data_IF_147931574840
#
_entry.id   IF_147931574840
#
_cell.length_a   1.000
_cell.length_b   1.000
_cell.length_c   1.000
_cell.angle_alpha   90.00
_cell.angle_beta   90.00
_cell.angle_gamma   90.00
#
_symmetry.space_group_name_H-M   'P 1'
#
loop_
_entity.id
_entity.type
_entity.pdbx_description
1 polymer ?
#
# COMPACT_ATOMS: atom_id res chain seq x y z
N UNK A 1 -18.46 -14.59 -27.47
CA UNK A 1 -18.23 -13.34 -27.26
C UNK A 1 -17.12 -14.02 -26.51
N UNK A 2 -15.79 -13.17 -27.05
CA UNK A 2 -14.40 -14.65 -26.62
C UNK A 2 -14.64 -13.71 -24.99
N UNK A 3 -13.87 -15.11 -24.14
CA UNK A 3 -13.79 -14.71 -22.64
C UNK A 3 -12.68 -13.60 -22.26
N UNK A 4 -13.23 -12.44 -21.38
CA UNK A 4 -12.09 -11.45 -21.29
C UNK A 4 -10.76 -12.04 -20.85
N UNK A 5 -9.34 -11.73 -21.29
CA UNK A 5 -8.12 -12.13 -21.39
C UNK A 5 -7.49 -11.42 -19.96
N UNK A 6 -7.48 -12.38 -19.08
CA UNK A 6 -6.71 -11.73 -17.70
C UNK A 6 -5.58 -11.29 -17.98
N UNK A 7 -4.86 -10.39 -17.53
CA UNK A 7 -3.59 -10.16 -17.91
C UNK A 7 -2.37 -10.43 -16.79
N UNK A 8 -1.66 -10.62 -16.62
CA UNK A 8 -0.46 -10.78 -15.33
C UNK A 8 0.27 -9.64 -15.47
N UNK A 9 0.36 -8.81 -14.14
CA UNK A 9 0.92 -7.55 -14.42
C UNK A 9 2.45 -7.56 -13.61
N UNK A 10 2.39 -8.63 -12.74
CA UNK A 10 3.57 -9.08 -12.22
C UNK A 10 3.11 -10.96 -11.89
N UNK A 11 4.05 -11.59 -11.13
CA UNK A 11 3.99 -13.25 -11.46
C UNK A 11 2.69 -13.37 -10.25
N UNK A 12 2.57 -12.57 -9.24
CA UNK A 12 1.18 -12.84 -8.44
C UNK A 12 -0.02 -11.92 -8.37
N UNK A 13 0.45 -10.78 -9.58
CA UNK A 13 -0.44 -9.67 -9.56
C UNK A 13 -1.26 -9.64 -11.11
N UNK A 14 -2.42 -9.75 -10.72
CA UNK A 14 -3.43 -10.06 -11.98
C UNK A 14 -4.10 -8.98 -11.86
N UNK A 15 -4.41 -8.49 -13.03
CA UNK A 15 -5.79 -7.88 -13.20
C UNK A 15 -6.90 -8.41 -14.16
N UNK A 16 -8.01 -8.87 -14.20
CA UNK A 16 -8.88 -9.68 -14.34
C UNK A 16 -10.56 -9.29 -14.52
N UNK A 17 -11.46 -9.79 -15.17
CA UNK A 17 -12.99 -9.50 -14.63
C UNK A 17 -13.50 -9.39 -13.93
N UNK A 18 -12.98 -10.29 -12.78
CA UNK A 18 -13.89 -10.45 -11.63
C UNK A 18 -15.08 -11.44 -11.84
N UNK A 19 -15.79 -11.28 -10.70
CA UNK A 19 -17.50 -11.86 -10.85
C UNK A 19 -18.54 -11.14 -10.94
N UNK A 20 -18.16 -10.24 -11.26
CA UNK A 20 -19.15 -8.94 -11.84
C UNK A 20 -19.24 -8.41 -12.93
N UNK A 21 -20.37 -8.15 -14.12
CA UNK A 21 -20.23 -8.29 -15.45
C UNK A 21 -19.39 -6.38 -15.52
N UNK A 22 -19.29 -6.00 -16.43
CA UNK A 22 -18.64 -4.66 -16.97
C UNK A 22 -18.59 -4.44 -17.92
N UNK A 23 -18.90 -3.55 -18.67
CA UNK A 23 -19.31 -2.98 -19.89
C UNK A 23 -17.59 -3.01 -20.76
N UNK A 24 -17.28 -2.37 -20.42
CA UNK A 24 -15.76 -2.07 -20.59
C UNK A 24 -14.49 -2.34 -19.74
N UNK A 25 -14.02 -4.07 -19.72
CA UNK A 25 -13.02 -4.30 -19.22
C UNK A 25 -11.74 -3.59 -19.85
N UNK A 26 -11.46 -3.68 -21.20
CA UNK A 26 -10.50 -3.25 -21.73
C UNK A 26 -9.85 -1.70 -21.46
N UNK A 27 -10.89 -0.94 -21.09
CA UNK A 27 -10.45 0.45 -20.75
C UNK A 27 -9.77 0.20 -19.18
N UNK A 28 -10.85 -0.75 -18.15
CA UNK A 28 -10.45 -0.85 -17.04
C UNK A 28 -8.70 -1.31 -16.91
N UNK A 29 -8.97 -2.36 -17.63
CA UNK A 29 -7.33 -2.88 -17.58
C UNK A 29 -6.03 -1.70 -18.16
N UNK A 30 -6.47 -1.30 -18.83
CA UNK A 30 -5.32 -0.15 -19.47
C UNK A 30 -5.21 0.92 -18.44
N UNK A 31 -6.03 1.08 -17.60
CA UNK A 31 -5.99 2.15 -16.59
C UNK A 31 -5.23 1.78 -15.35
N UNK A 32 -5.78 0.10 -14.88
CA UNK A 32 -5.26 -0.40 -14.28
C UNK A 32 -3.80 -0.14 -14.04
N UNK A 33 -3.59 -0.50 -15.37
CA UNK A 33 -1.89 -0.86 -15.76
C UNK A 33 -0.80 -0.02 -15.71
N UNK A 34 -1.53 1.42 -16.23
CA UNK A 34 -1.11 2.73 -16.34
C UNK A 34 -0.95 3.31 -14.68
N UNK A 35 -2.03 2.88 -13.37
CA UNK A 35 -2.13 2.79 -12.23
C UNK A 35 -0.87 2.31 -11.99
N UNK A 36 -0.35 0.89 -12.04
CA UNK A 36 0.26 0.20 -11.57
C UNK A 36 2.07 0.55 -12.09
N UNK A 37 2.11 1.26 -12.83
CA UNK A 37 3.22 1.51 -13.50
C UNK A 37 3.34 2.54 -12.95
N UNK A 38 2.67 3.74 -12.34
CA UNK A 38 3.15 5.20 -12.02
C UNK A 38 3.08 4.92 -10.60
N UNK A 39 2.43 3.88 -9.57
CA UNK A 39 2.92 3.38 -8.71
C UNK A 39 4.16 2.57 -8.33
N UNK A 40 4.90 2.14 -9.31
CA UNK A 40 6.04 1.28 -9.43
C UNK A 40 7.01 2.87 -9.62
N UNK A 41 6.93 3.78 -10.42
CA UNK A 41 7.60 4.30 -11.08
C UNK A 41 7.97 5.74 -10.37
N UNK A 42 6.86 6.03 -9.20
CA UNK A 42 7.47 6.98 -8.14
C UNK A 42 8.09 6.98 -7.10
N UNK A 43 8.63 5.60 -6.84
CA UNK A 43 8.97 5.97 -5.77
C UNK A 43 9.51 4.24 -4.99
N UNK A 44 10.08 4.24 -4.21
CA UNK A 44 10.89 3.53 -3.48
C UNK A 44 9.37 2.25 -2.64
N UNK A 45 8.54 3.07 -2.33
CA UNK A 45 7.23 2.73 -1.36
C UNK A 45 6.32 1.63 -2.58
N UNK A 46 6.14 2.41 -3.12
CA UNK A 46 5.30 1.77 -4.21
C UNK A 46 5.76 -0.03 -5.11
N UNK A 47 7.21 0.39 -5.56
CA UNK A 47 8.23 -0.65 -5.78
C UNK A 47 8.29 -2.18 -5.30
N UNK A 48 8.25 -1.45 -4.01
CA UNK A 48 8.59 -2.30 -2.96
C UNK A 48 7.34 -3.32 -2.68
N UNK A 49 6.28 -3.01 -2.43
CA UNK A 49 5.18 -3.28 -2.10
C UNK A 49 4.72 -4.49 -3.71
N UNK A 50 4.99 -3.68 -4.60
CA UNK A 50 5.10 -4.58 -5.86
C UNK A 50 5.61 -5.81 -6.29
N UNK A 51 6.94 -5.40 -6.00
CA UNK A 51 7.84 -6.45 -6.17
C UNK A 51 7.68 -7.51 -4.86
N UNK A 52 7.66 -7.47 -3.82
CA UNK A 52 7.90 -8.71 -2.95
C UNK A 52 5.84 -9.14 -2.66
N UNK A 53 5.07 -8.67 -3.24
CA UNK A 53 4.07 -9.30 -3.55
C UNK A 53 4.40 -10.34 -4.37
N UNK A 54 5.05 -9.67 -5.75
CA UNK A 54 4.73 -10.14 -7.22
C UNK A 54 6.03 -11.82 -6.68
N UNK A 55 6.80 -11.92 -5.13
CA UNK A 55 7.92 -12.98 -4.96
C UNK A 55 6.71 -13.47 -4.03
N UNK A 56 5.44 -13.84 -3.72
CA UNK A 56 4.81 -14.51 -3.01
C UNK A 56 4.16 -15.91 -3.09
N UNK A 57 4.61 -17.14 -2.90
CA UNK A 57 4.31 -17.80 -3.44
C UNK A 57 2.40 -18.54 -3.36
N UNK A 58 2.03 -17.95 -2.18
CA UNK A 58 1.03 -18.86 -1.42
C UNK A 58 -0.44 -17.98 -1.78
N UNK A 59 -0.43 -16.81 -2.22
CA UNK A 59 -1.98 -16.48 -3.13
C UNK A 59 -1.91 -15.73 -4.12
N UNK A 60 -2.41 -15.21 -4.91
CA UNK A 60 -2.52 -14.35 -6.04
C UNK A 60 -3.27 -13.03 -5.63
N UNK A 61 -3.16 -11.95 -5.99
CA UNK A 61 -3.77 -10.65 -5.86
C UNK A 61 -4.55 -10.57 -7.47
N UNK A 62 -5.76 -10.60 -6.76
CA UNK A 62 -6.83 -9.88 -8.37
C UNK A 62 -7.10 -8.78 -7.99
N UNK A 63 -6.89 -8.05 -8.86
CA UNK A 63 -7.56 -7.20 -9.17
C UNK A 63 -8.67 -6.93 -10.09
N UNK A 64 -9.80 -6.59 -9.84
CA UNK A 64 -11.28 -6.84 -10.65
C UNK A 64 -12.07 -5.44 -10.59
N UNK A 65 -12.64 -4.99 -11.34
CA UNK A 65 -13.64 -4.18 -11.60
C UNK A 65 -14.78 -4.28 -10.46
N UNK A 66 -15.50 -3.16 -10.40
CA UNK A 66 -16.34 -3.24 -9.08
C UNK A 66 -17.49 -2.08 -9.57
N UNK A 67 -19.10 -2.68 -10.06
CA UNK A 67 -20.01 -1.77 -10.75
C UNK A 67 -20.32 -1.16 -9.43
N UNK A 68 -20.00 -1.32 -7.82
CA UNK A 68 -20.61 -0.70 -7.31
C UNK A 68 -19.87 0.84 -7.05
N UNK A 69 -20.36 1.65 -6.25
CA UNK A 69 -19.63 3.40 -6.20
C UNK A 69 -19.03 3.18 -4.84
N UNK A 70 -17.82 3.83 -5.39
CA UNK A 70 -16.48 4.48 -4.32
C UNK A 70 -16.18 3.55 -3.52
N UNK A 71 -16.40 2.10 -3.75
CA UNK A 71 -15.63 0.52 -2.63
C UNK A 71 -14.02 0.54 -3.65
N UNK A 72 -12.94 0.31 -2.77
CA UNK A 72 -12.03 -0.77 -3.06
C UNK A 72 -11.16 -1.23 -1.48
N UNK A 73 -11.58 -2.43 -1.02
CA UNK A 73 -11.58 -2.93 -0.43
C UNK A 73 -11.10 -4.13 -0.58
N UNK A 74 -9.65 -4.62 -0.38
CA UNK A 74 -8.80 -6.02 -0.21
C UNK A 74 -9.55 -6.88 0.65
N UNK A 75 -9.80 -7.82 -0.01
CA UNK A 75 -10.86 -9.23 0.28
C UNK A 75 -10.13 -10.89 0.26
N UNK A 76 -9.97 -11.38 1.54
CA UNK A 76 -9.57 -12.70 1.39
C UNK A 76 -10.54 -13.37 1.04
N UNK A 77 -10.30 -14.18 -0.39
CA UNK A 77 -10.86 -14.97 -0.73
C UNK A 77 -10.67 -16.41 -0.94
N UNK A 78 -11.18 -16.82 0.55
CA UNK A 78 -11.03 -18.77 0.56
C UNK A 78 -11.42 -19.65 0.07
N UNK A 79 -12.59 -19.05 -0.97
CA UNK A 79 -13.57 -20.39 -1.82
C UNK A 79 -14.19 -19.44 -3.03
N UNK A 80 -14.08 -18.50 -3.51
CA UNK A 80 -14.64 -18.12 -4.75
C UNK A 80 -14.75 -19.06 -5.40
N UNK A 81 -15.81 -19.31 -6.31
CA UNK A 81 -15.92 -20.09 -7.40
C UNK A 81 -14.34 -19.56 -8.59
N UNK A 82 -13.57 -20.88 -8.49
CA UNK A 82 -12.82 -20.86 -9.76
C UNK A 82 -11.34 -20.16 -9.67
N UNK A 83 -10.63 -18.96 -8.51
CA UNK A 83 -10.18 -18.56 -8.67
C UNK A 83 -9.05 -19.09 -7.38
N UNK A 84 -9.53 -19.36 -6.57
CA UNK A 84 -8.79 -20.23 -5.72
C UNK A 84 -8.33 -19.09 -4.48
N UNK A 85 -7.24 -19.94 -3.33
CA UNK A 85 -6.98 -19.42 -2.41
C UNK A 85 -6.42 -17.84 -2.75
N UNK A 86 -6.84 -16.61 -3.21
CA UNK A 86 -6.59 -15.30 -3.63
C UNK A 86 -6.70 -14.29 -2.43
N UNK A 87 -6.34 -13.21 -2.75
CA UNK A 87 -7.07 -11.84 -2.49
C UNK A 87 -7.41 -10.93 -3.29
N UNK A 88 -8.77 -10.44 -3.53
CA UNK A 88 -9.64 -10.12 -4.19
C UNK A 88 -9.17 -8.26 -4.52
N UNK A 89 -8.60 -7.38 -5.31
CA UNK A 89 -9.01 -5.73 -5.04
C UNK A 89 -10.02 -5.67 -5.57
N UNK A 90 -10.98 -5.17 -5.40
CA UNK A 90 -12.55 -4.67 -6.23
C UNK A 90 -12.38 -3.19 -6.31
N UNK A 91 -12.06 -2.71 -7.52
CA UNK A 91 -11.63 -1.47 -7.94
C UNK A 91 -13.01 -0.98 -8.32
N UNK A 92 -13.47 0.29 -7.49
CA UNK A 92 -14.95 0.78 -8.58
C UNK A 92 -14.63 1.16 -9.78
N UNK A 93 -15.67 1.46 -10.62
CA UNK A 93 -15.91 1.96 -12.39
C UNK A 93 -15.69 3.42 -11.90
N UNK A 94 -16.13 3.78 -10.91
CA UNK A 94 -16.09 5.08 -10.88
C UNK A 94 -14.58 6.03 -10.91
N UNK A 95 -13.53 5.41 -9.68
CA UNK A 95 -12.01 5.67 -10.53
C UNK A 95 -11.77 5.29 -11.95
N UNK A 96 -11.86 4.51 -12.30
CA UNK A 96 -11.31 4.29 -14.19
C UNK A 96 -11.76 5.63 -14.80
N UNK A 97 -13.49 6.20 -14.77
CA UNK A 97 -14.44 7.37 -14.95
C UNK A 97 -13.73 8.54 -14.70
N UNK A 98 -12.91 8.77 -13.51
CA UNK A 98 -11.89 9.97 -12.90
C UNK A 98 -13.04 10.73 -12.05
N UNK A 99 -14.59 10.01 -11.41
CA UNK A 99 -16.05 10.70 -11.12
C UNK A 99 -15.86 10.50 -9.66
N UNK A 100 -14.94 9.61 -9.50
CA UNK A 100 -14.45 9.27 -7.67
C UNK A 100 -14.30 11.06 -7.01
N UNK A 101 -14.41 10.71 -5.83
CA UNK A 101 -13.81 11.53 -4.39
C UNK A 101 -12.02 11.75 -4.58
N UNK A 102 -11.61 13.20 -5.02
CA UNK A 102 -10.14 13.41 -4.84
C UNK A 102 -9.74 14.16 -3.37
N UNK A 103 -10.06 13.49 -2.55
CA UNK A 103 -9.39 13.77 -0.99
C UNK A 103 -8.06 13.12 -1.45
N UNK A 104 -7.35 13.85 -0.55
CA UNK A 104 -6.17 13.36 0.12
C UNK A 104 -6.33 11.22 0.18
N UNK A 105 -5.48 10.71 -0.40
CA UNK A 105 -5.40 8.87 -0.75
C UNK A 105 -6.46 8.49 -1.73
N UNK A 106 -7.44 9.12 -2.57
CA UNK A 106 -7.89 8.56 -2.86
C UNK A 106 -8.01 8.73 -4.84
N UNK A 107 -6.81 9.32 -4.99
CA UNK A 107 -6.18 8.84 -6.58
C UNK A 107 -6.65 7.74 -6.90
N UNK A 108 -6.83 7.16 -8.13
CA UNK A 108 -6.43 5.93 -8.55
C UNK A 108 -5.51 4.93 -8.03
N UNK A 109 -4.06 5.57 -8.41
CA UNK A 109 -3.18 5.25 -7.76
C UNK A 109 -3.01 5.05 -5.80
N UNK A 110 -3.37 5.94 -5.45
CA UNK A 110 -3.11 6.45 -4.10
C UNK A 110 -3.79 4.96 -3.55
N UNK A 111 -5.29 4.64 -4.14
CA UNK A 111 -6.46 3.50 -3.50
C UNK A 111 -6.04 2.17 -3.87
N UNK A 112 -5.21 1.61 -5.24
CA UNK A 112 -4.46 0.74 -5.53
C UNK A 112 -3.43 0.56 -4.43
N UNK A 113 -2.67 1.29 -4.58
CA UNK A 113 -1.40 1.23 -3.64
C UNK A 113 -1.97 0.52 -2.10
N UNK A 114 -2.91 1.91 -1.71
CA UNK A 114 -3.71 1.28 -0.17
C UNK A 114 -3.84 -0.14 -0.30
N UNK A 115 -5.08 -0.75 -0.86
CA UNK A 115 -5.17 -1.91 -1.35
C UNK A 115 -4.00 -3.03 -1.44
N UNK A 116 -2.99 -2.63 -2.21
CA UNK A 116 -1.92 -3.40 -2.42
C UNK A 116 -1.33 -4.06 -0.79
N UNK A 117 -1.60 -2.81 -0.43
CA UNK A 117 -0.32 -2.98 1.13
C UNK A 117 -1.57 -4.08 1.84
N UNK A 118 -2.73 -4.12 1.74
CA UNK A 118 -3.45 -4.36 2.48
C UNK A 118 -3.61 -6.13 2.25
N UNK A 119 -3.18 -6.53 0.89
CA UNK A 119 -2.95 -7.78 0.18
C UNK A 119 -2.00 -7.86 0.59
N UNK A 120 -0.76 -7.40 0.71
CA UNK A 120 0.88 -7.74 1.71
C UNK A 120 0.65 -7.86 2.87
N UNK A 121 0.01 -7.41 3.41
CA UNK A 121 -0.52 -7.89 4.86
C UNK A 121 -1.03 -8.94 5.10
N UNK A 122 -2.31 -9.52 4.21
CA UNK A 122 -3.57 -10.26 4.36
C UNK A 122 -2.39 -11.57 3.81
N UNK A 123 -1.73 -11.69 2.88
CA UNK A 123 -0.39 -12.59 3.07
C UNK A 123 0.56 -13.03 3.89
N UNK A 124 0.79 -12.37 5.05
CA UNK A 124 1.63 -12.50 6.42
C UNK A 124 0.54 -13.09 7.28
N UNK A 125 -0.51 -12.91 7.01
CA UNK A 125 -1.39 -13.89 8.40
C UNK A 125 -1.33 -12.40 9.41
N UNK A 126 -1.04 -11.00 9.07
CA UNK A 126 -1.06 -10.18 9.56
C UNK A 126 -2.13 -10.08 10.94
N UNK A 127 -2.12 -9.56 12.60
CA UNK A 127 -3.53 -9.31 12.32
C UNK A 127 -4.11 -7.81 12.39
N UNK A 128 -4.76 -8.46 11.52
CA UNK A 128 -6.37 -7.25 11.06
C UNK A 128 -7.35 -7.06 12.05
N UNK A 129 -7.56 -7.76 13.23
CA UNK A 129 -8.25 -7.76 13.91
C UNK A 129 -8.74 -6.90 14.94
N UNK A 130 -7.45 -6.39 15.43
CA UNK A 130 -7.42 -5.79 16.83
C UNK A 130 -8.00 -3.33 15.88
N UNK A 131 -8.89 -3.57 17.22
CA UNK A 131 -9.50 -1.49 16.76
C UNK A 131 -8.36 -0.92 17.48
N UNK A 132 -7.82 -0.47 16.39
CA UNK A 132 -6.97 0.58 16.72
C UNK A 132 -7.73 2.12 16.55
N UNK A 133 -7.78 2.80 18.42
CA UNK A 133 -8.57 4.15 18.01
C UNK A 133 -6.86 4.79 18.90
N UNK A 134 -6.65 5.89 17.91
CA UNK A 134 -4.98 6.89 18.41
C UNK A 134 -5.78 7.94 18.40
N UNK A 135 -5.64 8.55 20.13
CA UNK A 135 -5.98 10.16 20.15
C UNK A 135 -5.17 10.61 19.65
N UNK A 136 -5.78 12.30 19.40
CA UNK A 136 -7.12 12.51 19.80
C UNK A 136 -8.02 12.20 19.52
N UNK A 137 -7.94 11.92 17.51
CA UNK A 137 -8.66 11.87 16.60
C UNK A 137 -8.08 10.82 15.20
N UNK A 138 -7.86 10.19 15.36
CA UNK A 138 -6.74 9.07 14.58
C UNK A 138 -7.66 7.97 14.48
N UNK A 139 -8.61 7.95 13.84
CA UNK A 139 -9.32 6.04 13.23
C UNK A 139 -8.79 5.06 12.41
N UNK A 140 -8.09 4.55 12.67
CA UNK A 140 -7.56 3.64 11.74
C UNK A 140 -8.06 2.24 11.80
N UNK A 141 -8.85 1.88 12.58
CA UNK A 141 -9.71 0.80 12.47
C UNK A 141 -9.34 -1.01 12.77
N UNK A 142 -7.72 -0.84 12.22
CA UNK A 142 -6.99 -1.69 12.50
C UNK A 142 -5.74 -1.58 12.19
N UNK A 143 -4.37 -2.38 12.33
CA UNK A 143 -3.01 -1.98 12.45
C UNK A 143 -3.02 -2.16 10.72
N UNK A 144 -3.71 -2.84 10.09
CA UNK A 144 -3.37 -3.12 8.77
C UNK A 144 -3.81 -1.98 7.96
N UNK A 145 -4.65 -1.12 8.30
CA UNK A 145 -5.28 0.25 7.82
C UNK A 145 -4.31 1.02 8.34
N UNK A 146 -3.83 1.45 9.64
CA UNK A 146 -2.88 1.92 9.98
C UNK A 146 -1.71 1.89 8.96
N UNK A 147 -0.99 0.57 8.75
CA UNK A 147 -0.01 0.30 7.65
C UNK A 147 -0.39 1.08 6.69
N UNK A 148 -1.48 0.38 5.81
CA UNK A 148 -2.33 0.94 4.51
C UNK A 148 -2.03 2.73 4.60
N UNK A 149 -2.51 3.23 5.60
CA UNK A 149 -2.74 5.01 5.13
C UNK A 149 -1.34 5.52 5.58
N UNK A 150 -0.29 4.88 6.48
CA UNK A 150 0.66 5.50 6.51
C UNK A 150 2.23 5.53 5.50
N UNK A 151 1.98 4.24 4.81
CA UNK A 151 2.76 3.85 3.60
C UNK A 151 2.05 4.86 2.25
N UNK A 152 0.72 4.63 2.25
CA UNK A 152 0.28 5.40 1.30
C UNK A 152 0.46 6.62 1.33
N UNK A 153 0.51 7.76 2.48
CA UNK A 153 0.95 9.03 3.00
C UNK A 153 2.36 9.53 2.35
N UNK A 154 3.77 8.12 2.57
CA UNK A 154 5.07 8.22 2.75
C UNK A 154 4.91 8.26 0.47
N UNK A 155 4.13 7.41 0.40
CA UNK A 155 4.00 7.92 -1.45
C UNK A 155 3.30 8.69 -2.00
N UNK A 156 2.35 9.40 -1.44
CA UNK A 156 1.88 10.29 -1.89
C UNK A 156 2.83 11.66 -1.67
N UNK A 157 3.74 11.34 -0.34
CA UNK A 157 4.69 12.74 0.00
C UNK A 157 6.06 12.74 -1.17
N UNK A 158 6.65 11.86 -1.78
CA UNK A 158 7.36 11.27 -2.40
C UNK A 158 7.00 11.60 -4.05
N UNK A 159 5.77 11.41 -4.25
CA UNK A 159 5.06 12.27 -5.14
C UNK A 159 4.77 13.81 -5.05
N UNK A 160 5.25 14.18 -4.40
CA UNK A 160 5.18 16.06 -3.83
C UNK A 160 3.64 16.36 -3.03
N UNK A 161 2.69 14.96 -2.92
CA UNK A 161 1.15 15.82 -2.79
C UNK A 161 2.00 16.35 -1.09
N UNK A 162 1.32 17.17 -0.89
CA UNK A 162 0.90 18.11 0.70
C UNK A 162 0.12 17.94 1.29
N UNK A 163 -1.22 17.41 1.00
CA UNK A 163 -2.41 16.91 1.37
C UNK A 163 -2.30 15.89 1.71
N UNK A 164 -2.05 14.77 3.15
CA UNK A 164 -2.12 13.74 3.40
C UNK A 164 -3.13 13.39 3.86
N UNK A 165 -3.51 12.27 4.05
CA UNK A 165 -4.66 11.22 4.51
C UNK A 165 -4.50 10.99 6.30
N UNK A 166 -5.08 11.79 6.43
CA UNK A 166 -4.86 11.25 8.65
C UNK A 166 -5.52 9.87 8.44
N UNK A 167 -6.37 9.29 8.36
CA UNK A 167 -7.19 8.10 8.90
C UNK A 167 -8.15 7.56 7.86
N UNK A 168 -8.65 6.36 8.26
CA UNK A 168 -9.77 5.74 7.28
C UNK A 168 -10.81 6.46 6.85
N UNK A 169 -11.22 8.21 7.45
CA UNK A 169 -12.44 8.51 7.27
C UNK A 169 -12.76 9.75 6.13
N UNK A 170 -11.42 9.79 5.34
CA UNK A 170 -10.81 11.18 4.22
C UNK A 170 -10.29 12.11 4.65
N UNK A 171 -10.37 12.15 6.13
CA UNK A 171 -9.64 13.47 6.74
C UNK A 171 -8.42 13.53 6.63
N UNK A 172 -8.18 14.73 6.22
CA UNK A 172 -6.87 15.40 5.78
C UNK A 172 -5.91 15.60 7.21
N UNK A 173 -4.98 15.07 7.10
CA UNK A 173 -3.49 15.06 8.03
C UNK A 173 -3.21 16.56 8.18
N UNK A 174 -3.18 17.05 9.35
CA UNK A 174 -2.79 18.74 9.55
C UNK A 174 -1.56 19.16 10.35
N UNK A 175 -1.23 20.32 10.51
CA UNK A 175 -0.76 20.41 11.96
C UNK A 175 0.55 19.87 12.44
N UNK A 176 1.10 19.76 13.31
CA UNK A 176 2.55 18.85 13.41
C UNK A 176 2.23 17.64 13.00
N UNK A 177 1.10 17.05 13.13
CA UNK A 177 1.15 15.96 12.99
C UNK A 177 1.44 15.18 11.15
N UNK A 178 1.45 16.49 10.99
CA UNK A 178 1.27 16.41 9.20
C UNK A 178 3.08 16.29 9.00
N UNK A 179 4.25 16.40 9.71
CA UNK A 179 5.53 16.23 10.29
C UNK A 179 6.09 14.68 10.96
N UNK A 180 6.92 14.78 10.50
CA UNK A 180 7.78 13.09 11.15
C UNK A 180 7.76 13.23 12.45
N UNK A 181 8.20 13.84 12.87
CA UNK A 181 8.60 14.05 14.43
C UNK A 181 6.89 14.63 14.88
N UNK A 182 6.19 15.23 14.45
CA UNK A 182 5.09 15.13 15.27
C UNK A 182 3.87 14.06 15.15
N UNK A 183 4.30 13.37 14.16
CA UNK A 183 3.34 12.42 13.42
C UNK A 183 3.82 10.93 14.46
N UNK A 184 5.08 10.85 14.94
CA UNK A 184 5.57 9.89 16.45
C UNK A 184 4.88 10.33 17.99
N UNK A 185 5.43 11.77 17.79
CA UNK A 185 5.32 12.61 19.14
C UNK A 185 3.61 12.66 19.53
N UNK A 186 3.07 12.31 18.61
CA UNK A 186 1.67 12.56 19.32
C UNK A 186 1.40 12.32 20.84
N UNK A 187 0.73 13.27 21.28
CA UNK A 187 0.62 13.21 22.92
C UNK A 187 -0.69 13.05 22.95
N UNK A 188 -1.24 11.79 23.22
CA UNK A 188 -2.73 11.39 24.12
C UNK A 188 -2.12 12.36 25.29
N UNK A 189 -3.38 13.54 25.48
CA UNK A 189 -3.49 14.36 26.49
C UNK A 189 -3.54 13.02 27.95
N UNK A 190 -2.46 12.80 28.58
CA UNK A 190 -2.74 11.66 29.83
C UNK A 190 -4.44 12.29 30.23
N UNK A 191 -4.28 13.28 30.89
CA UNK A 191 -5.69 13.47 31.62
C UNK A 191 -7.01 13.70 30.37
N UNK A 192 -7.01 13.39 28.96
CA UNK A 192 -8.31 13.48 29.08
C UNK A 192 -8.82 12.08 28.44
N UNK A 193 -7.80 11.09 28.52
CA UNK A 193 -8.51 9.84 28.56
C UNK A 193 -8.20 8.71 29.28
N UNK A 194 -7.33 8.70 30.65
CA UNK A 194 -8.06 8.11 32.10
C UNK A 194 -7.00 6.86 31.75
N UNK A 195 -6.83 6.20 30.54
CA UNK A 195 -5.50 5.28 30.31
C UNK A 195 -4.05 5.51 30.70
N UNK A 196 -3.75 4.75 31.56
CA UNK A 196 -2.16 4.69 32.32
C UNK A 196 -1.19 4.31 31.21
N UNK A 197 -1.68 3.66 29.87
CA UNK A 197 -0.83 3.13 29.21
C UNK A 197 0.08 3.83 28.13
N UNK A 198 1.69 4.45 28.32
CA UNK A 198 2.62 4.91 27.41
C UNK A 198 2.35 5.37 25.93
N UNK A 199 2.57 6.77 26.65
CA UNK A 199 3.19 7.85 25.48
C UNK A 199 3.62 7.06 24.23
N UNK A 200 3.16 7.79 23.39
CA UNK A 200 3.53 7.29 21.89
C UNK A 200 2.89 5.93 21.01
N UNK A 201 1.53 6.23 20.74
CA UNK A 201 1.29 4.98 19.84
C UNK A 201 1.41 4.96 18.89
N UNK A 202 1.37 6.00 18.16
CA UNK A 202 2.33 5.77 16.39
C UNK A 202 3.58 5.13 16.31
N UNK A 203 4.75 5.50 17.61
CA UNK A 203 5.73 4.76 17.67
C UNK A 203 5.53 3.38 17.96
N UNK A 204 5.36 3.09 18.55
CA UNK A 204 4.83 1.51 18.82
C UNK A 204 4.34 0.82 17.55
N UNK A 205 3.36 1.33 16.63
CA UNK A 205 2.65 1.14 15.38
C UNK A 205 3.78 0.90 14.65
N UNK A 206 4.78 1.94 14.26
CA UNK A 206 6.25 2.10 13.57
C UNK A 206 7.12 0.37 14.04
N UNK A 207 6.92 0.90 15.32
CA UNK A 207 7.71 -0.30 15.90
C UNK A 207 6.96 -2.05 15.43
N UNK A 208 6.18 -1.81 15.75
CA UNK A 208 4.94 -3.26 15.07
C UNK A 208 5.17 -3.39 13.75
N UNK A 209 4.92 -2.54 12.82
CA UNK A 209 5.57 -2.56 11.56
C UNK A 209 6.63 -2.60 11.13
N UNK A 210 7.91 -2.24 11.29
CA UNK A 210 9.14 -2.63 11.37
C UNK A 210 9.65 -4.27 11.62
N UNK A 211 8.79 -4.92 12.71
CA UNK A 211 9.01 -6.26 12.98
C UNK A 211 7.78 -7.05 12.12
N UNK A 212 6.84 -6.61 11.69
CA UNK A 212 5.73 -7.53 10.82
C UNK A 212 6.42 -7.31 9.17
N UNK A 213 7.14 -6.50 8.70
CA UNK A 213 7.45 -6.20 7.09
C UNK A 213 9.09 -5.46 7.48
N UNK A 214 9.93 -6.07 7.65
CA UNK A 214 11.24 -5.81 7.80
C UNK A 214 11.67 -5.63 6.46
N UNK A 215 11.32 -6.55 5.40
CA UNK A 215 12.30 -6.29 4.39
C UNK A 215 11.30 -5.25 3.42
N UNK A 216 10.18 -4.80 3.19
CA UNK A 216 9.04 -3.40 2.68
C UNK A 216 9.98 -2.58 3.71
N UNK A 217 10.32 -2.46 4.95
CA UNK A 217 11.12 -1.33 5.44
C UNK A 217 12.15 -1.17 5.23
N UNK A 218 13.54 -2.24 5.59
CA UNK A 218 14.17 -1.81 5.53
C UNK A 218 15.14 -1.60 3.94
N UNK A 219 14.28 -2.45 3.26
CA UNK A 219 14.99 -2.34 1.56
C UNK A 219 14.35 -1.41 0.89
N UNK A 220 12.98 -0.71 1.26
CA UNK A 220 12.42 -0.03 0.33
C UNK A 220 11.89 1.44 1.16
N UNK A 221 10.99 1.33 2.19
CA UNK A 221 10.50 2.62 2.61
C UNK A 221 11.11 3.37 3.26
N UNK A 222 12.45 2.94 4.12
CA UNK A 222 13.25 3.84 4.50
C UNK A 222 14.19 5.04 3.71
N UNK A 223 14.07 4.81 2.46
CA UNK A 223 15.06 4.85 1.34
C UNK A 223 14.36 6.28 0.46
N UNK A 224 12.60 6.35 1.31
CA UNK A 224 11.97 7.44 0.48
C UNK A 224 12.50 8.25 0.71
N UNK A 225 12.25 9.86 -0.73
CA UNK A 225 12.93 10.90 -0.19
C UNK A 225 11.26 11.79 0.34
N UNK A 226 10.61 11.28 0.12
CA UNK A 226 9.59 12.48 0.78
C UNK A 226 9.50 13.34 1.59
N UNK A 227 8.87 14.41 2.36
CA UNK A 227 8.81 15.35 3.17
C UNK A 227 8.54 14.64 4.33
N UNK A 228 7.36 13.52 4.05
CA UNK A 228 6.80 12.85 5.01
C UNK A 228 7.48 11.09 5.15
N UNK A 229 7.82 10.88 5.79
CA UNK A 229 8.51 9.55 6.00
C UNK A 229 8.74 9.27 7.78
N UNK A 230 7.81 9.27 8.73
CA UNK A 230 8.07 8.81 10.06
C UNK A 230 8.44 7.53 10.21
N UNK A 231 8.61 6.78 9.42
CA UNK A 231 9.63 5.40 9.69
C UNK A 231 10.85 5.69 9.13
N UNK A 232 11.44 6.42 8.47
CA UNK A 232 12.58 6.69 8.33
C UNK A 232 13.18 7.38 9.33
N UNK A 233 12.77 8.97 9.91
CA UNK A 233 12.86 9.71 10.71
C UNK A 233 13.29 8.38 12.26
N UNK A 234 12.24 7.88 12.76
CA UNK A 234 11.73 7.02 13.57
C UNK A 234 12.99 5.88 13.47
N UNK A 235 13.72 5.45 12.57
CA UNK A 235 15.07 4.36 12.10
C UNK A 235 16.00 5.14 12.67
N UNK A 236 16.16 6.27 12.29
CA UNK A 236 17.73 7.52 12.69
C UNK A 236 17.24 7.98 13.90
N UNK A 237 16.37 8.08 14.75
CA UNK A 237 16.53 8.27 16.56
C UNK A 237 16.78 7.08 17.15
N UNK A 238 15.99 5.94 16.62
CA UNK A 238 16.30 5.22 17.80
C UNK A 238 17.77 4.71 17.74
N UNK A 239 17.79 4.51 19.39
CA UNK A 239 19.53 3.54 20.18
C UNK A 239 20.26 2.46 19.20
N UNK A 240 21.48 2.45 18.39
CA UNK A 240 21.78 1.57 17.73
C UNK A 240 21.25 0.27 18.32
N UNK A 241 21.35 -0.24 19.81
CA UNK A 241 20.79 -1.31 20.09
C UNK A 241 19.79 -1.64 19.67
N UNK A 242 18.59 -1.22 19.60
CA UNK A 242 17.25 -1.54 19.09
C UNK A 242 17.20 -1.48 17.41
N UNK A 243 17.78 -0.66 16.90
CA UNK A 243 18.21 -0.55 15.63
C UNK A 243 18.59 -2.21 14.99
N UNK A 244 19.55 -2.60 16.18
CA UNK A 244 20.10 -3.93 15.26
C UNK A 244 19.30 -5.28 16.18
N UNK A 245 18.50 -4.99 16.66
CA UNK A 245 16.89 -6.14 17.15
C UNK A 245 16.09 -6.38 16.04
N UNK A 246 15.61 -4.98 15.38
CA UNK A 246 14.93 -4.64 14.17
C UNK A 246 15.63 -4.76 12.89
N UNK A 247 16.87 -5.21 12.54
CA UNK A 247 17.46 -5.80 11.16
C UNK A 247 17.44 -7.15 10.89
N UNK A 248 17.12 -7.50 9.68
CA UNK A 248 17.11 -9.01 9.26
C UNK A 248 18.55 -9.82 10.04
N UNK A 249 18.24 -10.83 10.66
CA UNK A 249 19.35 -11.50 10.90
C UNK A 249 20.47 -11.84 9.57
N UNK A 250 21.70 -11.47 9.88
CA UNK A 250 22.61 -11.35 8.73
C UNK A 250 22.48 -12.56 7.96
N UNK A 251 22.19 -12.82 6.70
CA UNK A 251 21.87 -13.90 6.16
C UNK A 251 21.18 -13.65 4.93
N UNK A 252 20.22 -13.28 4.47
CA UNK A 252 19.20 -12.79 4.05
C UNK A 252 20.37 -10.89 2.77
N UNK A 253 20.92 -11.48 2.30
CA UNK A 253 21.61 -10.36 1.40
C UNK A 253 20.87 -9.51 1.09
N UNK A 254 20.80 -8.44 1.00
CA UNK A 254 20.08 -7.01 0.69
C UNK A 254 20.05 -7.01 -0.41
N UNK A 255 19.76 -7.68 -1.50
CA UNK A 255 20.04 -7.39 -3.03
C UNK A 255 20.11 -5.66 -3.00
N UNK A 256 21.05 -5.80 -4.12
CA UNK A 256 21.48 -4.58 -4.05
C UNK A 256 20.76 -3.52 -5.08
N UNK A 257 20.07 -2.23 -4.58
CA UNK A 257 19.41 -1.14 -5.62
C UNK A 257 19.75 -1.17 -6.76
N UNK A 258 20.79 -1.47 -7.53
CA UNK A 258 20.96 -1.82 -8.79
C UNK A 258 20.24 -3.10 -9.48
N UNK A 259 19.96 -4.86 -8.32
CA UNK A 259 19.39 -5.62 -9.49
C UNK A 259 18.02 -4.86 -9.36
N UNK A 260 17.83 -4.44 -8.05
CA UNK A 260 15.89 -3.95 -8.04
C UNK A 260 15.47 -3.29 -9.27
N UNK A 261 16.24 -2.39 -9.30
CA UNK A 261 16.02 -1.13 -10.67
C UNK A 261 16.28 -1.74 -11.69
N UNK A 262 17.14 -2.82 -12.04
CA UNK A 262 16.75 -3.55 -13.10
C UNK A 262 15.11 -4.12 -13.47
N UNK A 263 14.92 -5.21 -12.62
CA UNK A 263 13.93 -6.01 -12.56
C UNK A 263 12.75 -4.94 -13.08
N UNK A 264 12.53 -3.90 -11.91
CA UNK A 264 11.51 -2.66 -12.28
C UNK A 264 11.48 -1.39 -13.19
N UNK A 265 12.53 -1.60 -14.09
CA UNK A 265 12.96 -1.07 -14.94
C UNK A 265 12.50 -2.16 -16.00
N UNK A 266 12.81 -3.56 -15.94
CA UNK A 266 12.25 -4.53 -17.74
C UNK A 266 10.55 -4.24 -16.69
N UNK A 267 9.94 -4.28 -16.09
CA UNK A 267 8.56 -4.43 -15.83
C UNK A 267 8.02 -2.85 -16.62
N UNK A 268 8.58 -1.56 -15.89
CA UNK A 268 8.28 -0.46 -16.61
C UNK A 268 8.70 -0.40 -18.13
N UNK A 269 10.05 -0.91 -19.09
CA UNK A 269 9.70 -0.84 -20.42
C UNK A 269 8.66 -1.84 -20.99
N UNK A 270 8.13 -3.24 -20.25
CA UNK A 270 7.02 -3.90 -20.55
C UNK A 270 5.53 -3.00 -20.56
N UNK A 271 5.61 -1.88 -19.47
CA UNK A 271 4.26 -1.32 -19.43
C UNK A 271 4.60 -0.47 -20.15
N UNK A 272 5.66 -0.01 -20.54
CA UNK A 272 5.76 1.52 -21.66
C UNK A 272 5.53 0.96 -22.92
N UNK A 273 6.03 -0.07 -23.53
CA UNK A 273 5.65 -1.55 -24.81
C UNK A 273 4.26 -1.39 -24.88
N UNK A 274 3.74 -1.86 -23.59
CA UNK A 274 2.28 -1.88 -24.24
C UNK A 274 1.42 -0.69 -24.38
N UNK A 275 1.85 0.40 -23.49
CA UNK A 275 1.19 1.40 -23.59
C UNK A 275 1.20 2.16 -25.25
N UNK A 276 2.85 1.83 -25.79
CA UNK A 276 2.87 2.14 -27.48
C UNK A 276 1.85 1.38 -28.01
N UNK A 277 2.19 0.12 -27.95
CA UNK A 277 1.83 -1.17 -29.31
C UNK A 277 0.50 -1.57 -29.02
N UNK A 278 -0.12 -1.21 -27.84
CA UNK A 278 -1.48 -1.65 -27.96
C UNK A 278 -1.78 -3.07 -27.28
N UNK A 279 -3.05 -3.43 -27.40
CA UNK A 279 -3.33 -4.92 -26.30
C UNK A 279 -3.10 -6.13 -27.68
N UNK A 280 -2.87 -5.79 -28.65
CA UNK A 280 -3.38 -7.03 -29.91
C UNK A 280 -2.09 -7.71 -30.21
N UNK A 281 -1.14 -8.20 -29.20
CA UNK A 281 -0.49 -8.79 -29.23
C UNK A 281 -0.12 -9.93 -28.12
#
# INVERSE_FOLDING_TARGET
MSKPVAFSYAPNIIVAAGTKYVYDFEDFQKRVLLWLADIMKANWTGLGIINLIGQMSNKKVIITPDPIKGQACAEDRRSTQGWGNTIEIPISIEYVKGTANKSPGFMPDEIILHELIHAYFMHHGAKQDMALFVPPNFYYHTFGEFAAVLLTNIYMSAKGRQALRRDHTEAQLTGMCSHDEGFLILHADPNQFGYPYSQFPHERLIWNLTEQAPELIFNYVRHENGVFNPIRYYLNTIPERRLRELRPRSGETFQRKEEFEGEAMKLVREAERVEREGWDK
#
